data_IF_010309875319
#
_entry.id   IF_010309875319
#
_cell.length_a   1.000
_cell.length_b   1.000
_cell.length_c   1.000
_cell.angle_alpha   90.00
_cell.angle_beta   90.00
_cell.angle_gamma   90.00
#
_symmetry.space_group_name_H-M   'P 1'
#
loop_
_entity.id
_entity.type
_entity.pdbx_description
1 polymer ?
#
# COMPACT_ATOMS: atom_id res chain seq x y z
N UNK A 1 15.94 -6.56 14.55
CA UNK A 1 15.10 -7.29 14.61
C UNK A 1 15.45 -9.19 15.13
N UNK A 2 15.19 -8.86 16.82
CA UNK A 2 15.03 -10.48 17.36
C UNK A 2 14.86 -11.43 16.58
N UNK A 3 15.56 -12.66 16.17
CA UNK A 3 14.85 -13.63 15.46
C UNK A 3 14.40 -14.61 16.57
N UNK A 4 13.14 -14.18 16.40
CA UNK A 4 11.91 -15.54 17.52
C UNK A 4 12.03 -16.90 16.61
N UNK A 5 12.14 -17.73 17.54
CA UNK A 5 11.73 -19.33 16.54
C UNK A 5 10.56 -19.13 16.48
N UNK A 6 9.86 -19.59 15.06
CA UNK A 6 9.17 -20.19 14.64
C UNK A 6 7.40 -20.44 15.83
N UNK A 7 8.31 -21.82 16.17
CA UNK A 7 7.38 -22.11 16.95
C UNK A 7 7.32 -21.42 18.62
N UNK A 8 7.66 -20.96 18.89
CA UNK A 8 6.73 -19.68 19.73
C UNK A 8 6.00 -18.80 18.96
N UNK A 9 6.31 -18.20 18.29
CA UNK A 9 5.56 -17.39 17.20
C UNK A 9 4.21 -18.17 17.06
N UNK A 10 4.01 -19.12 16.76
CA UNK A 10 2.82 -19.83 16.74
C UNK A 10 2.27 -20.24 17.79
N UNK A 11 2.51 -20.31 18.91
CA UNK A 11 2.65 -20.94 20.84
C UNK A 11 1.28 -19.52 20.84
N UNK A 12 2.19 -18.10 20.86
CA UNK A 12 1.87 -17.28 20.97
C UNK A 12 0.69 -16.66 20.33
N UNK A 13 0.65 -16.92 18.88
CA UNK A 13 -0.74 -16.76 17.94
C UNK A 13 -1.88 -18.01 18.48
N UNK A 14 -1.47 -18.84 18.70
CA UNK A 14 -2.32 -19.81 19.49
C UNK A 14 -2.97 -19.59 20.52
N UNK A 15 -2.50 -18.87 21.50
CA UNK A 15 -2.63 -18.52 22.59
C UNK A 15 -3.66 -17.01 22.89
N UNK A 16 -3.47 -16.35 21.84
CA UNK A 16 -4.23 -14.90 21.80
C UNK A 16 -5.73 -15.41 21.07
N UNK A 17 -5.50 -16.52 20.08
CA UNK A 17 -7.01 -16.69 19.55
C UNK A 17 -7.74 -17.45 20.29
N UNK A 18 -6.79 -18.25 21.15
CA UNK A 18 -8.01 -19.49 21.92
C UNK A 18 -8.44 -18.44 23.33
N UNK A 19 -7.48 -17.82 23.57
CA UNK A 19 -8.99 -16.46 24.26
C UNK A 19 -9.62 -15.45 23.84
N UNK A 20 -9.82 -15.27 22.43
CA UNK A 20 -10.03 -14.30 21.83
C UNK A 20 -9.78 -12.91 21.94
N UNK A 21 -8.00 -12.71 22.13
CA UNK A 21 -7.44 -11.45 22.52
C UNK A 21 -7.27 -11.02 20.93
N UNK A 22 -7.98 -9.73 20.91
CA UNK A 22 -8.04 -9.11 19.32
C UNK A 22 -6.15 -7.90 19.60
N UNK A 23 -5.98 -7.81 18.34
CA UNK A 23 -4.61 -7.42 18.34
C UNK A 23 -5.38 -5.47 17.65
N UNK A 24 -4.46 -4.90 18.56
CA UNK A 24 -4.96 -2.65 18.39
C UNK A 24 -4.81 -2.82 16.83
N UNK A 25 -5.93 -1.65 16.79
CA UNK A 25 -6.12 -1.61 15.27
C UNK A 25 -4.67 -0.62 15.07
N UNK A 26 -4.07 -0.75 13.82
CA UNK A 26 -2.77 -0.16 12.94
C UNK A 26 -3.82 1.14 11.45
N UNK A 27 -3.10 1.92 12.32
CA UNK A 27 -3.45 2.98 11.19
C UNK A 27 -2.10 2.62 9.94
N UNK A 28 -2.70 2.64 8.67
CA UNK A 28 -1.73 2.94 7.24
C UNK A 28 -2.28 3.89 6.77
N UNK A 29 -1.23 4.58 5.82
CA UNK A 29 -1.58 6.27 4.86
C UNK A 29 -2.39 5.54 4.14
N UNK A 30 -3.20 4.51 3.76
CA UNK A 30 -4.23 4.27 2.81
C UNK A 30 -5.32 4.74 3.17
N UNK A 31 -5.35 4.93 4.08
CA UNK A 31 -6.91 5.61 5.11
C UNK A 31 -7.99 4.77 6.24
N UNK A 32 -7.04 3.74 6.01
CA UNK A 32 -7.85 2.78 6.81
C UNK A 32 -7.47 2.21 7.66
N UNK A 33 -8.38 1.77 8.74
CA UNK A 33 -8.42 1.31 10.40
C UNK A 33 -8.46 0.09 10.18
N UNK A 34 -6.95 -0.86 9.96
CA UNK A 34 -7.11 -2.15 9.90
C UNK A 34 -6.81 -3.40 11.51
N UNK A 35 -7.33 -4.17 11.70
CA UNK A 35 -7.34 -4.80 12.73
C UNK A 35 -7.30 -6.00 12.53
N UNK A 36 -5.75 -6.59 12.29
CA UNK A 36 -4.96 -7.69 12.46
C UNK A 36 -5.61 -8.48 13.00
N UNK A 37 -5.93 -9.93 13.07
CA UNK A 37 -5.62 -11.30 13.29
C UNK A 37 -4.51 -11.64 14.01
N UNK A 38 -4.04 -12.22 14.84
CA UNK A 38 -2.72 -12.36 15.73
C UNK A 38 -1.84 -13.21 14.48
N UNK A 39 -2.69 -13.78 13.38
CA UNK A 39 -1.64 -14.43 12.18
C UNK A 39 -1.49 -13.19 11.44
N UNK A 40 -2.27 -12.10 11.05
CA UNK A 40 -2.12 -11.55 9.99
C UNK A 40 -0.51 -10.30 10.96
N UNK A 41 -0.45 -10.44 12.19
CA UNK A 41 0.62 -9.44 12.71
C UNK A 41 1.71 -10.15 11.70
N UNK A 42 2.22 -11.85 11.95
CA UNK A 42 3.15 -11.97 11.54
C UNK A 42 3.33 -12.07 10.37
N UNK A 43 2.48 -12.12 8.91
CA UNK A 43 3.00 -11.61 7.78
C UNK A 43 3.30 -10.59 7.83
N UNK A 44 2.46 -9.48 8.62
CA UNK A 44 2.77 -8.15 8.34
C UNK A 44 3.88 -7.77 8.79
N UNK A 45 4.89 -8.61 9.55
CA UNK A 45 6.08 -8.41 10.52
C UNK A 45 6.75 -8.79 9.52
N UNK A 46 7.11 -9.60 8.73
CA UNK A 46 7.98 -10.45 7.77
C UNK A 46 8.18 -9.18 6.58
N UNK A 47 6.96 -8.97 5.62
CA UNK A 47 6.68 -8.21 4.97
C UNK A 47 5.71 -7.31 4.78
N UNK A 48 5.64 -5.96 5.24
CA UNK A 48 4.45 -5.13 5.72
C UNK A 48 4.25 -4.69 4.52
N UNK A 49 4.94 -4.74 3.08
CA UNK A 49 4.47 -4.05 1.76
C UNK A 49 3.95 -5.36 1.24
N UNK A 50 4.50 -6.75 1.40
CA UNK A 50 3.70 -7.66 0.54
C UNK A 50 1.91 -7.76 1.44
N UNK A 51 1.95 -7.76 2.69
CA UNK A 51 0.98 -7.70 3.51
C UNK A 51 -0.06 -6.82 3.53
N UNK A 52 0.11 -5.58 2.92
CA UNK A 52 -0.94 -4.41 2.25
C UNK A 52 -0.97 -4.25 1.26
N UNK A 53 -0.01 -4.96 0.17
CA UNK A 53 -0.35 -5.35 -1.46
C UNK A 53 -1.63 -6.27 -1.59
N UNK A 54 -1.37 -7.00 -0.59
CA UNK A 54 -2.26 -8.52 -0.62
C UNK A 54 -3.87 -7.87 -0.06
N UNK A 55 -3.93 -7.14 1.39
CA UNK A 55 -5.35 -6.68 1.23
C UNK A 55 -5.82 -5.47 0.38
N UNK A 56 -4.95 -4.94 -0.54
CA UNK A 56 -5.25 -3.88 -1.66
C UNK A 56 -5.99 -4.42 -2.99
N UNK A 57 -5.49 -6.05 -2.90
CA UNK A 57 -5.72 -6.97 -4.20
C UNK A 57 -4.95 -6.12 -5.22
N UNK A 58 -3.19 -5.92 -5.02
CA UNK A 58 -2.24 -5.30 -6.33
C UNK A 58 -1.19 -6.01 -5.91
N UNK A 59 0.02 -6.01 -6.59
CA UNK A 59 1.41 -6.29 -6.73
C UNK A 59 2.19 -5.61 -5.45
N UNK A 60 3.19 -6.01 -4.87
CA UNK A 60 3.86 -5.58 -4.01
C UNK A 60 4.96 -4.47 -4.48
N UNK A 61 5.38 -4.87 -5.86
CA UNK A 61 5.65 -3.62 -6.53
C UNK A 61 4.84 -2.32 -6.83
N UNK A 62 3.79 -2.89 -7.10
CA UNK A 62 2.89 -1.26 -7.55
C UNK A 62 2.32 -1.09 -5.59
N UNK A 63 1.88 -1.56 -4.64
CA UNK A 63 2.21 -1.06 -3.42
C UNK A 63 3.58 0.28 -3.33
N UNK A 64 3.92 -0.41 -3.53
CA UNK A 64 5.40 0.43 -3.43
C UNK A 64 5.89 1.42 -3.97
N UNK A 65 5.43 1.30 -5.64
CA UNK A 65 5.61 2.65 -6.26
C UNK A 65 4.14 3.64 -5.66
N UNK A 66 3.16 3.38 -5.33
CA UNK A 66 2.16 4.07 -4.54
C UNK A 66 2.59 4.49 -3.81
N UNK A 67 2.88 3.83 -2.19
CA UNK A 67 3.90 4.31 -1.69
C UNK A 67 5.04 5.43 -2.11
N UNK A 68 5.66 5.40 -2.85
CA UNK A 68 6.75 6.17 -3.65
C UNK A 68 5.66 7.41 -3.39
N UNK A 69 4.60 7.57 -4.38
CA UNK A 69 4.16 8.83 -4.74
C UNK A 69 3.33 9.89 -3.59
N UNK A 70 2.72 8.50 -2.58
CA UNK A 70 1.98 9.04 -1.70
C UNK A 70 3.40 9.83 -0.92
N UNK A 71 4.49 9.72 -0.48
CA UNK A 71 5.57 10.68 0.27
C UNK A 71 5.76 11.88 -0.59
N UNK A 72 6.34 11.75 -2.40
CA UNK A 72 7.01 12.28 -3.07
C UNK A 72 6.01 13.33 -3.98
N UNK A 73 4.66 13.24 -3.89
CA UNK A 73 3.54 13.46 -4.67
C UNK A 73 2.92 13.16 -6.00
N UNK A 74 2.05 12.85 -6.67
CA UNK A 74 1.64 12.13 -7.71
C UNK A 74 1.90 13.19 -8.88
N UNK A 75 3.44 12.24 -9.91
CA UNK A 75 3.44 13.28 -11.19
C UNK A 75 2.50 12.44 -12.26
N UNK A 76 2.38 13.57 -13.11
CA UNK A 76 1.70 13.47 -14.61
C UNK A 76 2.47 12.46 -15.47
N UNK A 77 1.75 11.38 -15.61
CA UNK A 77 2.39 10.07 -16.97
C UNK A 77 2.82 10.42 -18.36
N UNK A 78 1.92 11.79 -18.61
CA UNK A 78 2.81 12.51 -19.87
C UNK A 78 3.64 12.83 -20.11
N UNK A 79 3.87 12.80 -21.59
CA UNK A 79 5.48 13.19 -22.02
C UNK A 79 5.60 14.09 -23.26
N UNK A 80 5.77 14.94 -23.70
CA UNK A 80 6.11 15.37 -24.46
C UNK A 80 6.77 14.81 -25.72
N UNK A 81 6.79 15.83 -26.93
CA UNK A 81 7.18 14.95 -28.28
C UNK A 81 9.14 14.69 -28.02
N UNK A 82 9.59 15.63 -27.57
CA UNK A 82 10.99 15.30 -26.57
C UNK A 82 10.88 14.02 -26.27
N UNK A 83 9.67 13.86 -25.45
CA UNK A 83 10.07 12.31 -24.35
C UNK A 83 10.38 13.05 -22.76
N UNK A 84 10.30 14.37 -22.56
CA UNK A 84 10.07 14.53 -21.38
C UNK A 84 9.17 14.53 -20.43
N UNK A 85 8.94 13.87 -19.14
CA UNK A 85 7.94 13.74 -18.53
C UNK A 85 7.43 15.41 -18.01
N UNK A 86 5.89 14.93 -18.00
CA UNK A 86 5.47 16.34 -17.48
C UNK A 86 5.37 16.65 -15.80
N UNK A 87 6.05 17.71 -15.64
CA UNK A 87 6.25 18.23 -13.79
C UNK A 87 5.25 18.13 -13.38
N UNK A 88 4.08 18.41 -13.94
CA UNK A 88 2.64 18.77 -13.01
C UNK A 88 2.11 17.78 -12.64
N UNK A 89 1.54 17.91 -10.69
CA UNK A 89 1.15 17.03 -10.59
C UNK A 89 -0.42 16.11 -10.76
N UNK A 90 -1.15 15.30 -10.52
CA UNK A 90 -2.48 14.94 -10.80
C UNK A 90 -2.91 15.45 -10.74
N UNK A 91 -4.47 15.16 -10.25
CA UNK A 91 -5.45 15.97 -10.07
C UNK A 91 -6.38 15.58 -9.54
N UNK A 92 -6.67 15.62 -7.63
CA UNK A 92 -7.14 14.75 -6.79
C UNK A 92 -6.07 13.69 -6.15
N UNK A 93 -4.88 13.85 -6.58
CA UNK A 93 -3.90 12.90 -5.91
C UNK A 93 -3.50 12.96 -4.55
N UNK A 94 -4.15 13.68 -3.27
CA UNK A 94 -4.36 13.38 -2.14
C UNK A 94 -5.07 12.32 -1.49
N UNK A 95 -6.21 11.79 -2.03
CA UNK A 95 -7.27 10.70 -1.64
C UNK A 95 -6.92 9.75 -2.47
N UNK A 96 -5.72 9.31 -3.33
CA UNK A 96 -6.06 8.14 -4.57
C UNK A 96 -5.26 7.11 -3.65
N UNK A 97 -6.28 5.95 -3.15
CA UNK A 97 -6.24 4.39 -3.04
C UNK A 97 -4.93 4.12 -3.68
N UNK A 98 -4.30 3.11 -3.16
CA UNK A 98 -3.53 2.13 -4.34
C UNK A 98 -4.28 1.60 -5.16
N UNK A 99 -5.47 0.66 -4.78
CA UNK A 99 -6.20 0.88 -6.59
C UNK A 99 -6.89 1.39 -6.99
N UNK A 100 -7.00 2.84 -6.71
CA UNK A 100 -7.14 3.77 -7.92
C UNK A 100 -5.99 4.19 -8.85
N UNK A 101 -4.84 4.21 -7.70
CA UNK A 101 -3.72 4.69 -8.46
C UNK A 101 -3.00 3.53 -9.33
N UNK A 102 -3.10 2.10 -9.35
CA UNK A 102 -2.75 0.93 -10.44
C UNK A 102 -4.05 0.87 -11.96
N UNK A 103 -5.01 1.78 -11.05
CA UNK A 103 -6.52 1.82 -12.55
C UNK A 103 -6.08 2.40 -13.30
N UNK A 104 -5.75 3.86 -12.49
CA UNK A 104 -4.95 5.26 -13.38
C UNK A 104 -3.76 4.58 -13.95
N UNK A 105 -3.05 4.21 -13.80
CA UNK A 105 -1.58 3.80 -14.51
C UNK A 105 -2.10 2.97 -15.63
N UNK A 106 -3.06 1.43 -15.24
CA UNK A 106 -3.15 0.79 -16.42
C UNK A 106 -3.75 1.33 -17.67
N UNK A 107 -4.86 2.20 -16.99
CA UNK A 107 -5.89 3.19 -17.57
C UNK A 107 -5.19 4.59 -18.87
N UNK A 108 -3.58 4.76 -18.06
CA UNK A 108 -3.30 6.17 -19.07
C UNK A 108 -3.66 7.13 -18.20
N UNK A 109 -4.57 6.98 -17.48
CA UNK A 109 -5.53 8.52 -16.59
C UNK A 109 -4.16 9.20 -15.56
N UNK A 110 -3.03 8.59 -14.90
CA UNK A 110 -2.52 9.10 -13.98
C UNK A 110 -1.82 10.40 -14.82
N UNK A 111 -2.59 11.41 -15.38
CA UNK A 111 -2.64 12.77 -15.92
C UNK A 111 -3.10 13.92 -15.12
N UNK A 112 -1.95 14.89 -15.67
CA UNK A 112 -2.62 16.42 -14.71
C UNK A 112 -4.18 17.05 -15.66
N UNK A 113 -4.83 17.63 -15.17
CA UNK A 113 -5.86 18.67 -15.70
C UNK A 113 -5.72 19.23 -17.41
N UNK A 114 -4.48 19.15 -17.62
CA UNK A 114 -4.25 19.58 -18.82
C UNK A 114 -4.32 18.49 -20.11
N UNK A 115 -3.90 17.07 -19.40
CA UNK A 115 -3.65 16.17 -20.05
C UNK A 115 -4.59 14.85 -20.07
N UNK A 116 -5.45 15.16 -19.30
CA UNK A 116 -6.49 14.48 -19.25
C UNK A 116 -7.77 14.57 -19.84
N UNK A 117 -7.61 15.44 -21.27
CA UNK A 117 -8.57 15.50 -22.03
C UNK A 117 -8.53 14.52 -23.55
#
# INVERSE_FOLDING_TARGET
MQDYPAETIQGIIRLLNENKIQTEAIYEPIGCTFHPSPQDIVSMIRDRDAFFANECGISKSEYQDWKKCVAGGFQCTAHNKQGEQCRKRISGYRDLSPQQFVERKKNGTLKCAIHLK
#
